data_IF_883083613388
#
_entry.id   IF_883083613388
#
_cell.length_a   1.000
_cell.length_b   1.000
_cell.length_c   1.000
_cell.angle_alpha   90.00
_cell.angle_beta   90.00
_cell.angle_gamma   90.00
#
_symmetry.space_group_name_H-M   'P 1'
#
loop_
_entity.id
_entity.type
_entity.pdbx_description
1 polymer ?
#
# COMPACT_ATOMS: atom_id res chain seq x y z
N UNK A 1 -32.29 0.57 -13.49
CA UNK A 1 -31.32 -0.18 -13.33
C UNK A 1 -31.39 0.19 -11.83
N UNK A 2 -31.39 -1.03 -11.62
CA UNK A 2 -31.19 -1.53 -10.04
C UNK A 2 -29.51 -1.23 -9.62
N UNK A 3 -28.64 -0.74 -9.01
CA UNK A 3 -27.26 -0.55 -9.15
C UNK A 3 -27.53 -1.77 -7.90
N UNK A 4 -26.60 -2.70 -7.60
CA UNK A 4 -26.31 -3.68 -7.06
C UNK A 4 -25.94 -3.54 -5.65
N UNK A 5 -26.06 -3.44 -4.91
CA UNK A 5 -25.01 -3.28 -3.36
C UNK A 5 -23.88 -3.24 -3.65
N UNK A 6 -23.16 -4.43 -4.12
CA UNK A 6 -21.61 -4.94 -4.18
C UNK A 6 -21.19 -3.83 -4.86
N UNK A 7 -22.08 -3.63 -5.94
CA UNK A 7 -21.26 -2.07 -6.96
C UNK A 7 -21.64 -0.98 -6.56
N UNK A 8 -22.43 -0.97 -4.91
CA UNK A 8 -22.52 0.18 -4.43
C UNK A 8 -21.01 0.41 -3.34
N UNK A 9 -21.03 -0.69 -2.65
CA UNK A 9 -19.55 -0.81 -1.93
C UNK A 9 -18.63 -0.59 -2.71
N UNK A 10 -18.18 -1.12 -3.70
CA UNK A 10 -17.46 -1.28 -4.58
C UNK A 10 -16.99 0.82 -5.21
N UNK A 11 -18.62 0.65 -5.38
CA UNK A 11 -18.79 2.78 -5.58
C UNK A 11 -18.17 3.43 -4.50
N UNK A 12 -18.73 3.03 -3.26
CA UNK A 12 -18.35 4.05 -2.18
C UNK A 12 -16.47 3.94 -1.76
N UNK A 13 -16.12 3.05 -2.39
CA UNK A 13 -14.84 3.13 -2.01
C UNK A 13 -13.90 3.81 -3.13
N UNK A 14 -14.54 3.62 -4.51
CA UNK A 14 -13.97 4.36 -5.64
C UNK A 14 -14.34 6.25 -5.28
N UNK A 15 -15.32 6.35 -4.95
CA UNK A 15 -15.61 7.94 -4.43
C UNK A 15 -14.58 8.50 -3.27
N UNK A 16 -14.43 8.00 -3.06
CA UNK A 16 -13.39 8.04 -1.35
C UNK A 16 -12.14 8.58 -1.64
N UNK A 17 -11.54 7.83 -2.57
CA UNK A 17 -9.88 7.85 -3.22
C UNK A 17 -10.25 9.36 -3.91
N UNK A 18 -11.30 9.32 -5.29
CA UNK A 18 -11.18 10.71 -5.99
C UNK A 18 -11.06 11.82 -5.17
N UNK A 19 -12.32 11.76 -3.74
CA UNK A 19 -12.32 12.92 -2.98
C UNK A 19 -10.86 13.11 -2.60
N UNK A 20 -10.25 12.49 -2.22
CA UNK A 20 -8.62 12.43 -1.52
C UNK A 20 -7.53 13.22 -2.61
N UNK A 21 -7.45 12.66 -3.69
CA UNK A 21 -7.44 13.25 -4.88
C UNK A 21 -6.97 14.43 -4.69
N UNK A 22 -8.67 14.99 -4.95
CA UNK A 22 -8.57 16.59 -4.94
C UNK A 22 -8.14 17.20 -3.72
N UNK A 23 -7.81 16.77 -2.26
CA UNK A 23 -7.20 17.53 -1.28
C UNK A 23 -5.85 17.56 -1.23
N UNK A 24 -4.81 16.15 -2.25
CA UNK A 24 -3.72 16.62 -2.42
C UNK A 24 -3.47 17.55 -3.72
N UNK A 25 -4.08 17.16 -4.53
CA UNK A 25 -3.73 18.60 -5.76
C UNK A 25 -4.15 20.02 -5.04
N UNK A 26 -4.49 20.30 -4.12
CA UNK A 26 -4.71 21.59 -3.88
C UNK A 26 -3.79 22.58 -3.03
N UNK A 27 -2.22 22.48 -2.62
CA UNK A 27 -1.21 22.68 -2.36
C UNK A 27 -0.84 23.50 -3.35
N UNK A 28 -0.90 24.33 -4.00
CA UNK A 28 0.03 25.27 -4.66
C UNK A 28 1.08 26.11 -3.99
N UNK A 29 1.85 25.26 -3.74
CA UNK A 29 3.27 25.93 -2.99
C UNK A 29 3.72 27.08 -3.86
N UNK A 30 3.27 28.63 -3.70
CA UNK A 30 3.88 29.85 -4.56
C UNK A 30 5.52 29.32 -4.51
N UNK A 31 6.68 29.13 -4.86
CA UNK A 31 7.88 29.61 -4.89
C UNK A 31 7.88 30.38 -5.12
N UNK A 32 8.01 32.21 -4.29
CA UNK A 32 7.98 33.40 -4.49
C UNK A 32 9.70 33.13 -4.61
N UNK A 33 9.66 33.41 -6.18
CA UNK A 33 11.48 33.71 -6.67
C UNK A 33 11.83 35.22 -5.92
N UNK A 34 12.92 34.86 -5.13
CA UNK A 34 13.67 35.90 -4.62
C UNK A 34 14.90 36.40 -5.79
N UNK A 35 14.43 37.60 -5.58
CA UNK A 35 15.84 38.28 -6.83
C UNK A 35 17.45 37.66 -6.21
N UNK A 36 17.85 37.96 -7.76
CA UNK A 36 19.53 37.58 -6.80
C UNK A 36 20.26 39.02 -6.87
N UNK A 37 20.96 39.07 -5.60
CA UNK A 37 21.40 40.45 -4.83
C UNK A 37 22.93 39.77 -5.98
N UNK A 38 24.21 41.41 -6.28
CA UNK A 38 25.22 40.94 -7.30
C UNK A 38 26.40 40.94 -6.22
N UNK A 39 27.04 40.32 -7.14
CA UNK A 39 28.50 39.94 -6.32
C UNK A 39 29.52 41.54 -6.47
N UNK A 40 30.41 41.30 -4.96
CA UNK A 40 31.63 41.44 -5.76
C UNK A 40 33.45 40.68 -6.00
N UNK A 41 33.83 40.54 -7.10
CA UNK A 41 34.64 40.88 -7.62
C UNK A 41 36.10 40.35 -6.55
N UNK A 42 37.12 39.31 -6.93
CA UNK A 42 38.30 38.80 -7.35
C UNK A 42 39.08 38.50 -5.89
N UNK A 43 39.94 37.30 -6.02
CA UNK A 43 41.27 37.33 -5.68
C UNK A 43 41.97 36.06 -6.26
N UNK A 44 42.83 36.18 -7.22
CA UNK A 44 43.87 35.18 -7.77
C UNK A 44 44.41 34.62 -6.67
N UNK A 45 44.39 33.30 -6.56
CA UNK A 45 45.94 32.37 -5.79
C UNK A 45 46.27 31.46 -6.59
N UNK A 46 47.28 30.94 -7.14
CA UNK A 46 48.37 30.18 -8.05
C UNK A 46 48.19 28.49 -7.64
N UNK A 47 48.69 28.11 -8.29
CA UNK A 47 48.05 26.12 -8.50
C UNK A 47 49.35 25.45 -7.68
N UNK A 48 48.79 24.57 -6.77
CA UNK A 48 49.87 23.23 -6.07
C UNK A 48 49.17 21.85 -7.00
N UNK A 49 51.03 21.29 -7.17
CA UNK A 49 50.95 20.55 -8.09
C UNK A 49 50.80 19.35 -7.15
N UNK A 50 50.64 18.43 -8.25
CA UNK A 50 49.31 16.49 -7.03
C UNK A 50 50.66 16.18 -6.57
N UNK A 51 50.76 15.86 -5.17
CA UNK A 51 51.06 14.50 -4.81
C UNK A 51 50.84 12.89 -5.08
N UNK A 52 51.61 12.58 -5.89
CA UNK A 52 51.91 11.31 -6.33
C UNK A 52 51.86 10.16 -5.27
N UNK A 53 50.52 9.61 -5.13
CA UNK A 53 50.19 8.58 -4.17
C UNK A 53 51.07 6.71 -5.11
N UNK A 54 51.56 6.87 -3.93
CA UNK A 54 52.18 5.24 -4.51
C UNK A 54 51.55 4.46 -4.25
N UNK A 55 50.93 3.74 -5.28
CA UNK A 55 50.03 2.22 -4.35
C UNK A 55 51.01 1.18 -4.39
N UNK A 56 51.11 0.78 -3.10
CA UNK A 56 51.19 -0.79 -2.84
C UNK A 56 50.69 -1.86 -3.73
N UNK A 57 51.23 -2.60 -4.63
CA UNK A 57 50.90 -4.05 -4.94
C UNK A 57 50.56 -4.99 -4.17
N UNK A 58 49.45 -5.31 -3.50
CA UNK A 58 49.41 -6.39 -2.74
C UNK A 58 48.23 -6.57 -1.50
N UNK A 59 47.43 -6.04 -2.30
CA UNK A 59 45.60 -6.17 -0.68
C UNK A 59 44.86 -6.63 -2.13
N UNK A 60 44.43 -7.87 -2.30
CA UNK A 60 43.30 -8.11 -2.99
C UNK A 60 42.16 -7.49 -1.71
N UNK A 61 41.75 -6.70 -2.48
CA UNK A 61 40.09 -6.06 -2.38
C UNK A 61 39.64 -7.17 -2.60
N UNK A 62 38.66 -7.92 -1.48
CA UNK A 62 37.43 -8.14 -1.39
C UNK A 62 36.18 -7.16 -1.67
N UNK A 63 36.21 -7.25 -2.70
CA UNK A 63 35.01 -6.42 -3.33
C UNK A 63 33.77 -7.19 -2.41
N UNK A 64 33.53 -6.71 -1.38
CA UNK A 64 32.24 -6.44 -0.93
C UNK A 64 30.87 -6.02 -1.94
N UNK A 65 30.60 -7.16 -2.67
CA UNK A 65 29.96 -6.61 -3.47
C UNK A 65 28.44 -6.06 -2.93
N UNK A 66 28.21 -4.66 -3.63
CA UNK A 66 27.32 -3.93 -2.71
C UNK A 66 26.09 -4.27 -2.27
N UNK A 67 25.78 -3.86 -1.22
CA UNK A 67 24.35 -4.06 -0.60
C UNK A 67 23.19 -4.03 -1.35
N UNK A 68 23.21 -3.07 -2.32
CA UNK A 68 22.58 -3.00 -3.44
C UNK A 68 22.02 -4.01 -4.62
N UNK A 69 22.93 -4.57 -4.80
CA UNK A 69 22.38 -5.71 -5.79
C UNK A 69 21.37 -7.05 -4.94
N UNK A 70 21.63 -7.39 -3.02
CA UNK A 70 20.84 -8.01 -2.13
C UNK A 70 19.19 -7.42 -2.45
N UNK A 71 19.48 -6.33 -2.25
CA UNK A 71 18.05 -5.40 -2.09
C UNK A 71 17.29 -5.74 -3.31
N UNK A 72 18.22 -5.25 -4.62
CA UNK A 72 17.53 -5.41 -6.14
C UNK A 72 17.12 -6.86 -6.39
N UNK A 73 17.38 -7.87 -6.07
CA UNK A 73 17.14 -9.41 -6.27
C UNK A 73 15.86 -9.73 -5.69
N UNK A 74 16.22 -9.14 -4.36
CA UNK A 74 14.91 -9.63 -3.42
C UNK A 74 13.50 -8.48 -4.43
N UNK A 75 13.81 -7.12 -4.11
CA UNK A 75 12.37 -6.60 -4.49
C UNK A 75 12.01 -7.31 -5.86
N UNK A 76 12.67 -7.68 -6.42
CA UNK A 76 12.47 -8.38 -7.93
C UNK A 76 11.30 -9.07 -7.73
N UNK A 77 11.77 -10.20 -6.70
CA UNK A 77 10.78 -11.00 -6.31
C UNK A 77 9.57 -11.06 -5.74
N UNK A 78 9.50 -9.78 -4.88
CA UNK A 78 8.24 -9.66 -4.53
C UNK A 78 6.88 -8.45 -5.24
N UNK A 79 7.65 -7.74 -6.48
CA UNK A 79 6.63 -6.51 -6.83
C UNK A 79 7.30 -6.88 -8.72
N UNK A 80 5.84 -6.91 -8.91
CA UNK A 80 5.54 -7.29 -10.25
C UNK A 80 6.17 -6.01 -11.11
N UNK A 81 5.87 -4.64 -10.40
CA UNK A 81 6.15 -3.78 -11.39
C UNK A 81 7.86 -2.76 -10.91
N UNK A 82 7.73 -2.05 -12.02
CA UNK A 82 9.33 -1.05 -11.57
C UNK A 82 8.73 -0.13 -10.63
N UNK A 83 7.79 0.22 -10.71
CA UNK A 83 7.61 0.97 -9.12
C UNK A 83 7.32 0.38 -8.00
N UNK A 84 7.35 -0.78 -8.09
CA UNK A 84 6.96 -1.68 -7.08
C UNK A 84 8.65 -2.34 -6.12
N UNK A 85 9.23 -2.55 -7.32
CA UNK A 85 10.73 -3.02 -7.17
C UNK A 85 11.57 -1.59 -6.81
N UNK A 86 11.50 -0.31 -7.27
CA UNK A 86 12.08 0.50 -6.78
C UNK A 86 11.41 1.00 -5.33
N UNK A 87 10.14 0.91 -4.93
CA UNK A 87 9.74 1.28 -3.31
C UNK A 87 10.43 0.61 -2.73
N UNK A 88 10.21 -1.23 -2.52
CA UNK A 88 10.76 -2.08 -2.20
C UNK A 88 12.19 -1.75 -1.61
N UNK A 89 13.06 -1.54 -2.23
CA UNK A 89 14.14 -1.09 -2.24
C UNK A 89 14.09 0.30 -1.27
N UNK A 90 13.56 1.14 -1.76
CA UNK A 90 13.38 2.84 -1.07
C UNK A 90 13.28 2.22 0.40
N UNK A 91 12.11 1.19 0.85
CA UNK A 91 11.84 1.13 2.60
C UNK A 91 12.96 0.20 3.19
N UNK A 92 13.69 -0.76 1.89
CA UNK A 92 14.97 -1.79 3.03
C UNK A 92 15.59 -0.35 2.77
N UNK A 93 16.06 0.39 2.21
CA UNK A 93 17.24 1.46 2.88
C UNK A 93 17.23 1.70 3.89
N UNK A 94 15.62 2.75 4.14
CA UNK A 94 14.70 3.15 5.34
C UNK A 94 14.71 2.75 6.76
N UNK A 95 14.40 0.98 6.14
CA UNK A 95 14.20 0.19 7.28
C UNK A 95 14.67 -0.85 7.14
N UNK A 96 15.94 -0.98 8.13
CA UNK A 96 16.81 -2.56 7.51
C UNK A 96 16.17 -3.72 7.79
N UNK A 97 15.09 -3.80 8.93
CA UNK A 97 14.19 -4.73 9.63
C UNK A 97 13.01 -5.17 8.58
N UNK A 98 12.91 -4.00 7.89
CA UNK A 98 11.81 -4.68 6.81
C UNK A 98 12.11 -5.74 5.74
N UNK A 99 11.14 -7.06 6.07
CA UNK A 99 11.51 -8.40 4.99
C UNK A 99 10.27 -8.42 3.63
N UNK A 100 10.53 -7.88 2.83
CA UNK A 100 9.30 -8.29 2.01
C UNK A 100 8.46 -9.60 2.04
N UNK A 101 9.05 -10.39 2.04
CA UNK A 101 8.57 -11.67 2.41
C UNK A 101 7.50 -11.85 3.67
N UNK A 102 7.87 -11.22 4.45
CA UNK A 102 7.18 -11.17 5.99
C UNK A 102 6.00 -10.38 5.73
N UNK A 103 6.14 -9.47 4.65
CA UNK A 103 5.29 -8.12 4.37
C UNK A 103 3.98 -9.20 3.91
N UNK A 104 4.69 -9.68 2.55
CA UNK A 104 3.28 -10.16 1.75
C UNK A 104 2.82 -11.12 2.19
N UNK A 105 3.17 -12.27 3.30
CA UNK A 105 2.55 -12.92 4.23
C UNK A 105 1.44 -12.14 4.93
N UNK A 106 2.06 -11.54 5.57
CA UNK A 106 1.40 -10.62 6.45
C UNK A 106 -0.11 -10.06 5.69
N UNK A 107 0.12 -9.61 4.95
CA UNK A 107 -0.99 -8.92 3.70
C UNK A 107 -1.62 -9.87 3.61
N UNK A 108 -1.37 -11.11 2.82
CA UNK A 108 -2.51 -11.70 2.55
C UNK A 108 -3.42 -12.54 3.76
N UNK A 109 -2.79 -12.92 5.36
CA UNK A 109 -3.20 -12.95 6.55
C UNK A 109 -4.68 -11.54 6.75
N UNK A 110 -3.92 -10.33 6.73
CA UNK A 110 -4.78 -9.30 6.66
C UNK A 110 -6.19 -8.83 5.67
N UNK A 111 -5.96 -9.40 4.56
CA UNK A 111 -6.86 -9.50 3.50
C UNK A 111 -8.05 -10.42 3.98
N UNK A 112 -7.23 -11.16 4.45
CA UNK A 112 -8.85 -12.41 5.13
C UNK A 112 -9.08 -12.07 6.37
N UNK A 113 -8.65 -11.48 6.95
CA UNK A 113 -9.13 -10.77 7.95
C UNK A 113 -10.18 -9.94 7.90
N UNK A 114 -9.53 -8.68 7.13
CA UNK A 114 -10.58 -7.86 6.89
C UNK A 114 -11.58 -8.07 6.20
N UNK A 115 -11.45 -8.88 4.80
CA UNK A 115 -13.01 -9.33 4.23
C UNK A 115 -13.86 -10.22 5.38
N UNK A 116 -13.08 -11.03 6.33
CA UNK A 116 -14.33 -11.72 7.38
C UNK A 116 -14.84 -10.63 8.14
N UNK A 117 -13.77 -10.14 8.95
CA UNK A 117 -14.37 -8.68 9.82
C UNK A 117 -15.61 -8.00 9.07
N UNK A 118 -15.49 -7.85 7.92
CA UNK A 118 -16.82 -6.83 7.02
C UNK A 118 -17.34 -7.69 7.18
N UNK A 119 -17.35 -8.60 6.71
CA UNK A 119 -18.67 -9.52 6.65
C UNK A 119 -19.27 -10.17 7.84
N UNK A 120 -18.54 -9.82 9.04
CA UNK A 120 -19.52 -10.45 10.00
C UNK A 120 -19.59 -9.54 10.72
N UNK A 121 -19.26 -7.74 10.47
CA UNK A 121 -19.09 -6.50 11.19
C UNK A 121 -18.91 -6.61 12.33
N UNK A 122 -17.03 -7.23 12.71
CA UNK A 122 -16.52 -6.94 13.92
C UNK A 122 -15.33 -6.05 13.40
N UNK A 123 -15.97 -4.79 13.59
CA UNK A 123 -15.98 -3.23 13.88
C UNK A 123 -14.46 -3.50 14.88
N UNK A 124 -14.48 -4.47 16.14
CA UNK A 124 -12.50 -4.17 16.52
C UNK A 124 -11.63 -4.71 16.06
N UNK A 125 -12.24 -5.86 15.06
CA UNK A 125 -10.86 -6.51 14.82
C UNK A 125 -10.58 -5.53 13.31
N UNK A 126 -11.51 -4.29 12.77
CA UNK A 126 -11.27 -3.74 11.56
C UNK A 126 -10.82 -2.44 12.14
N UNK A 127 -11.03 -1.54 13.26
CA UNK A 127 -9.92 -0.82 13.82
C UNK A 127 -8.75 -1.10 14.60
N UNK A 128 -8.46 -2.26 14.38
CA UNK A 128 -6.82 -2.65 14.39
C UNK A 128 -6.01 -2.36 12.79
N UNK A 129 -6.94 -2.97 11.98
CA UNK A 129 -6.03 -3.61 10.84
C UNK A 129 -6.34 -2.03 9.75
N UNK A 130 -7.36 -1.35 10.40
CA UNK A 130 -7.50 -0.38 9.21
C UNK A 130 -6.81 1.13 10.07
N UNK A 131 -6.85 2.23 8.86
CA UNK A 131 -6.28 3.33 9.41
C UNK A 131 -7.85 4.03 10.03
N UNK A 132 -8.07 5.38 10.67
CA UNK A 132 -9.32 6.00 10.88
C UNK A 132 -10.30 6.17 9.89
N UNK A 133 -9.89 6.92 8.79
CA UNK A 133 -10.30 6.87 7.36
C UNK A 133 -10.68 5.66 7.24
N UNK A 134 -9.81 4.74 6.16
CA UNK A 134 -11.07 3.54 6.18
C UNK A 134 -11.92 2.65 6.84
N UNK A 135 -11.48 2.80 8.42
CA UNK A 135 -12.34 2.22 9.15
C UNK A 135 -13.78 2.89 9.33
N UNK A 136 -13.67 4.33 8.89
CA UNK A 136 -14.83 4.75 9.21
C UNK A 136 -15.97 4.64 7.85
N UNK A 137 -15.52 4.29 6.84
CA UNK A 137 -16.29 4.03 5.64
C UNK A 137 -16.90 2.87 5.67
N UNK A 138 -16.00 1.65 6.62
CA UNK A 138 -16.38 0.04 6.47
C UNK A 138 -17.37 0.27 7.60
N UNK A 139 -17.23 0.94 8.95
CA UNK A 139 -18.18 1.02 9.75
C UNK A 139 -19.49 1.38 9.58
N UNK A 140 -19.74 2.43 8.23
CA UNK A 140 -20.59 3.21 7.95
C UNK A 140 -21.51 1.97 7.21
N UNK A 141 -20.91 1.18 6.33
CA UNK A 141 -21.25 0.04 5.90
C UNK A 141 -21.84 -0.96 6.93
N UNK A 142 -21.41 -1.36 7.14
CA UNK A 142 -21.68 -2.48 8.23
C UNK A 142 -22.97 -2.09 8.85
N UNK A 143 -23.06 -0.38 9.46
CA UNK A 143 -24.05 0.02 10.19
C UNK A 143 -25.60 0.07 9.55
N UNK A 144 -25.20 0.11 8.42
CA UNK A 144 -26.18 0.33 7.11
C UNK A 144 -27.26 -1.10 7.23
N UNK A 145 -25.74 -2.04 6.76
CA UNK A 145 -26.95 -3.39 7.21
C UNK A 145 -27.16 -3.56 8.14
N UNK A 146 -26.72 -3.42 9.12
CA UNK A 146 -27.30 -4.10 10.38
C UNK A 146 -29.02 -3.32 10.27
N UNK A 147 -28.80 -1.71 11.07
CA UNK A 147 -30.13 -1.34 10.61
C UNK A 147 -31.11 -1.71 9.63
N UNK A 148 -30.75 -2.07 8.03
CA UNK A 148 -31.92 -3.16 7.48
C UNK A 148 -31.82 -4.43 7.60
N UNK A 149 -31.89 -4.85 8.94
CA UNK A 149 -31.76 -6.28 9.30
C UNK A 149 -30.92 -7.38 8.24
N UNK A 150 -29.94 -7.18 7.60
CA UNK A 150 -29.01 -7.82 6.25
C UNK A 150 -27.85 -8.14 7.07
N UNK A 151 -27.43 -9.32 7.08
CA UNK A 151 -26.73 -10.21 7.25
C UNK A 151 -25.59 -11.13 6.18
N UNK A 152 -24.77 -10.18 6.29
CA UNK A 152 -23.44 -10.92 5.01
C UNK A 152 -22.58 -11.87 5.71
N UNK A 153 -22.19 -12.57 4.68
CA UNK A 153 -21.19 -13.73 4.72
C UNK A 153 -20.55 -14.18 3.16
N UNK A 154 -19.08 -13.61 3.36
CA UNK A 154 -18.27 -14.15 2.77
C UNK A 154 -17.10 -14.98 2.82
N UNK A 155 -16.53 -15.90 2.10
CA UNK A 155 -15.99 -17.16 2.16
C UNK A 155 -15.25 -17.14 1.44
N UNK A 156 -13.77 -16.49 1.61
CA UNK A 156 -12.44 -16.15 0.99
C UNK A 156 -12.16 -17.68 0.12
N UNK A 157 -11.90 -18.26 -0.87
CA UNK A 157 -11.63 -19.24 -1.36
C UNK A 157 -10.43 -19.42 -1.90
N UNK A 158 -9.79 -18.63 -2.15
CA UNK A 158 -8.16 -18.45 -2.68
C UNK A 158 -7.77 -16.98 -2.57
N UNK A 159 -6.77 -17.03 -2.47
CA UNK A 159 -5.78 -15.42 -2.92
C UNK A 159 -5.00 -15.97 -3.74
N UNK A 160 -5.43 -16.07 -5.44
CA UNK A 160 -4.66 -16.62 -6.27
C UNK A 160 -3.47 -15.62 -7.02
N UNK A 161 -3.03 -14.35 -6.31
CA UNK A 161 -1.61 -13.40 -6.54
C UNK A 161 -1.88 -12.31 -5.12
N UNK A 162 -0.57 -11.67 -5.27
CA UNK A 162 -0.66 -10.39 -3.90
C UNK A 162 0.91 -10.00 -4.26
N UNK A 163 0.67 -9.34 -5.27
CA UNK A 163 1.60 -8.67 -5.99
C UNK A 163 2.10 -7.13 -5.80
N UNK A 164 3.34 -6.99 -5.61
CA UNK A 164 3.72 -5.73 -4.71
C UNK A 164 3.27 -4.53 -6.22
N UNK A 165 3.01 -3.82 -6.08
CA UNK A 165 2.90 -2.79 -7.63
C UNK A 165 3.24 -1.12 -7.45
N UNK A 166 3.05 -0.77 -6.39
CA UNK A 166 4.18 0.61 -5.67
C UNK A 166 4.73 0.28 -4.52
N UNK A 167 5.72 0.99 -4.34
CA UNK A 167 5.53 1.16 -2.71
C UNK A 167 6.85 2.99 -2.75
N UNK A 168 6.60 2.78 -1.73
CA UNK A 168 7.53 4.88 -0.86
C UNK A 168 7.74 4.32 0.40
N UNK A 169 8.89 5.14 0.65
CA UNK A 169 9.27 5.86 2.35
C UNK A 169 9.39 7.41 1.90
N UNK A 170 8.57 7.88 2.22
CA UNK A 170 8.52 9.14 2.52
C UNK A 170 7.58 10.04 3.78
N UNK A 171 8.90 10.97 3.76
CA UNK A 171 8.33 11.65 5.70
C UNK A 171 7.91 10.70 7.20
N UNK A 172 9.22 9.42 6.80
CA UNK A 172 8.84 8.42 7.77
C UNK A 172 8.11 7.41 7.46
N UNK A 173 6.96 7.80 6.66
CA UNK A 173 5.97 6.46 6.10
C UNK A 173 6.34 5.80 5.53
N UNK A 174 6.06 4.21 5.61
CA UNK A 174 6.40 3.74 4.24
C UNK A 174 4.85 3.02 3.99
N UNK A 175 5.13 3.01 2.61
CA UNK A 175 3.57 2.41 2.08
C UNK A 175 4.09 1.43 1.06
N UNK A 176 2.91 0.91 0.74
CA UNK A 176 2.78 -0.41 -0.46
C UNK A 176 1.48 -0.68 -0.82
N UNK A 177 1.35 -0.88 -2.01
CA UNK A 177 0.33 -0.81 -2.64
C UNK A 177 0.29 -2.40 -3.26
N UNK A 178 -0.43 -3.46 -2.90
CA UNK A 178 -0.45 -4.88 -3.08
C UNK A 178 -1.73 -4.88 -4.06
N UNK A 179 -1.22 -5.43 -5.00
CA UNK A 179 -2.99 -5.76 -6.01
C UNK A 179 -2.92 -7.37 -5.58
N UNK A 180 -4.04 -7.78 -5.35
CA UNK A 180 -4.99 -8.98 -5.17
C UNK A 180 -5.54 -9.46 -6.18
N UNK A 181 -5.47 -10.41 -6.82
CA UNK A 181 -6.37 -11.10 -7.31
C UNK A 181 -7.19 -12.23 -6.36
N UNK A 182 -7.79 -12.95 -6.05
CA UNK A 182 -8.88 -13.53 -5.32
C UNK A 182 -9.96 -14.21 -6.02
N UNK A 183 -10.58 -15.24 -5.28
CA UNK A 183 -11.90 -15.86 -5.41
C UNK A 183 -12.64 -15.83 -4.11
N UNK A 184 -14.10 -15.76 -4.22
CA UNK A 184 -14.61 -15.65 -3.38
C UNK A 184 -16.28 -15.65 -3.30
N UNK A 185 -16.89 -16.42 -2.54
CA UNK A 185 -18.40 -16.45 -2.17
C UNK A 185 -18.97 -15.83 -1.25
N UNK A 186 -20.06 -14.42 -1.73
CA UNK A 186 -20.31 -13.92 -1.03
C UNK A 186 -21.53 -13.97 -1.28
N UNK A 187 -22.55 -13.63 0.12
CA UNK A 187 -23.92 -13.53 -0.31
C UNK A 187 -24.70 -12.56 1.53
N UNK A 188 -25.67 -11.96 0.85
CA UNK A 188 -26.59 -11.07 1.88
C UNK A 188 -27.99 -11.71 2.12
N UNK A 189 -28.28 -11.80 3.31
CA UNK A 189 -29.39 -12.10 3.73
C UNK A 189 -30.54 -11.33 4.16
N UNK A 190 -32.06 -11.07 4.07
CA UNK A 190 -32.59 -10.15 5.12
C UNK A 190 -32.94 -10.86 6.07
N UNK A 191 -33.41 -10.30 7.02
CA UNK A 191 -34.11 -10.90 8.40
C UNK A 191 -35.39 -12.36 8.07
N UNK A 192 -35.46 -12.23 7.13
CA UNK A 192 -36.25 -13.54 7.11
C UNK A 192 -35.37 -14.75 6.13
N UNK A 193 -34.20 -14.73 6.21
CA UNK A 193 -32.98 -15.33 5.78
C UNK A 193 -33.01 -15.72 4.64
N UNK A 194 -33.97 -15.16 3.35
CA UNK A 194 -33.83 -15.06 2.38
C UNK A 194 -32.49 -14.25 1.78
N UNK A 195 -32.51 -14.54 0.40
CA UNK A 195 -30.97 -14.30 -0.24
C UNK A 195 -31.19 -12.69 -0.53
N UNK A 196 -31.19 -11.51 -0.41
CA UNK A 196 -31.08 -10.27 -1.23
C UNK A 196 -30.08 -10.19 -1.83
N UNK A 197 -28.79 -10.40 -1.99
CA UNK A 197 -27.50 -10.36 -2.79
C UNK A 197 -26.69 -11.56 -2.98
N UNK A 198 -25.82 -11.88 -3.91
CA UNK A 198 -25.07 -12.85 -3.96
C UNK A 198 -25.81 -14.25 -4.54
N UNK A 199 -24.99 -15.08 -4.40
CA UNK A 199 -24.81 -16.03 -4.70
C UNK A 199 -23.97 -17.35 -3.72
N UNK A 200 -24.73 -18.38 -2.84
CA UNK A 200 -23.77 -19.15 -2.46
C UNK A 200 -23.27 -20.21 -2.66
N UNK A 201 -23.37 -20.31 -4.57
CA UNK A 201 -22.61 -21.45 -5.06
C UNK A 201 -22.27 -20.99 -6.22
N UNK A 202 -22.09 -19.35 -6.03
CA UNK A 202 -21.20 -18.73 -7.21
C UNK A 202 -20.13 -18.58 -6.57
N UNK A 203 -18.79 -19.10 -7.38
CA UNK A 203 -17.54 -18.28 -6.89
C UNK A 203 -17.55 -17.33 -8.13
N UNK A 204 -17.34 -15.77 -6.95
CA UNK A 204 -16.43 -14.68 -7.87
C UNK A 204 -14.79 -14.69 -8.08
N UNK A 205 -14.46 -13.87 -9.09
CA UNK A 205 -12.97 -13.54 -8.94
C UNK A 205 -13.01 -11.92 -8.62
N UNK A 206 -12.20 -11.12 -8.02
CA UNK A 206 -11.90 -9.94 -8.00
C UNK A 206 -11.03 -9.68 -8.20
N UNK A 207 -10.12 -8.21 -8.82
CA UNK A 207 -8.69 -7.73 -8.87
C UNK A 207 -9.19 -6.41 -8.24
N UNK A 208 -8.34 -6.36 -6.87
CA UNK A 208 -8.54 -5.25 -5.88
C UNK A 208 -7.01 -4.53 -5.93
N UNK A 209 -6.78 -3.18 -5.95
CA UNK A 209 -5.62 -2.90 -5.15
C UNK A 209 -5.40 -2.20 -3.65
N UNK A 210 -5.13 -2.83 -2.75
CA UNK A 210 -5.03 -2.11 -1.66
C UNK A 210 -3.31 -1.55 -0.77
N UNK A 211 -3.50 -0.67 -0.45
CA UNK A 211 -2.13 0.04 -0.24
C UNK A 211 -2.11 0.54 1.64
N UNK A 212 -1.01 -0.93 1.92
CA UNK A 212 -0.95 -0.51 3.61
C UNK A 212 0.39 0.51 3.81
N UNK A 213 -0.09 1.04 4.93
CA UNK A 213 1.16 1.81 5.80
C UNK A 213 1.33 1.64 7.00
N UNK A 214 2.92 1.96 7.17
CA UNK A 214 3.65 1.70 8.84
C UNK A 214 4.61 2.21 8.83
N UNK A 215 4.46 3.63 10.38
CA UNK A 215 5.31 4.04 10.26
C UNK A 215 6.74 3.44 10.32
N UNK A 216 7.96 4.44 9.55
CA UNK A 216 9.45 3.89 10.11
C UNK A 216 9.74 3.76 10.90
N UNK A 217 10.71 2.96 11.88
CA UNK A 217 11.18 3.09 13.48
C UNK A 217 10.31 2.86 13.99
N UNK A 218 9.08 2.57 14.32
CA UNK A 218 8.00 2.28 15.11
C UNK A 218 8.21 0.94 15.36
N UNK A 219 8.02 0.99 16.94
CA UNK A 219 7.69 -0.33 17.97
C UNK A 219 6.59 -1.12 17.45
N UNK A 220 5.66 -0.29 16.86
CA UNK A 220 4.43 -1.59 16.47
C UNK A 220 5.22 -2.06 14.75
N UNK A 221 4.71 -3.16 14.46
CA UNK A 221 4.95 -3.72 13.31
C UNK A 221 3.91 -3.93 12.44
N UNK A 222 2.80 -3.49 12.50
CA UNK A 222 1.14 -3.69 11.89
C UNK A 222 0.96 -2.69 11.09
N UNK A 223 1.24 -3.46 9.91
CA UNK A 223 1.00 -2.36 8.49
C UNK A 223 -0.81 -2.51 8.85
N UNK A 224 -1.33 -0.98 8.47
CA UNK A 224 -2.75 -0.45 8.42
C UNK A 224 -2.58 -0.66 7.02
N UNK A 225 -4.03 -1.05 6.60
CA UNK A 225 -4.94 -1.06 5.15
C UNK A 225 -5.16 1.01 5.22
N UNK A 226 -5.04 1.52 4.50
CA UNK A 226 -4.96 3.06 4.06
C UNK A 226 -5.65 3.49 3.31
N UNK A 227 -5.83 2.40 1.95
CA UNK A 227 -6.86 2.74 0.88
C UNK A 227 -6.89 1.43 0.27
N UNK A 228 -8.29 1.39 -0.26
CA UNK A 228 -8.72 0.06 -1.49
C UNK A 228 -9.09 0.53 -2.18
N UNK A 229 -8.82 0.13 -3.39
CA UNK A 229 -9.51 0.82 -5.34
C UNK A 229 -9.84 -1.07 -5.41
N UNK A 230 -10.66 -0.79 -6.53
CA UNK A 230 -11.18 -1.95 -7.46
C UNK A 230 -10.47 -1.52 -8.15
N UNK A 231 -9.35 -3.14 -8.76
CA UNK A 231 -8.78 -2.99 -10.56
C UNK A 231 -9.49 -3.45 -11.62
N UNK A 232 -10.51 -2.48 -12.36
CA UNK A 232 -10.81 -3.05 -13.49
C UNK A 232 -10.52 -2.46 -14.21
N UNK A 233 -9.77 -4.27 -14.99
CA UNK A 233 -8.96 -4.36 -16.40
C UNK A 233 -10.03 -4.15 -17.55
N UNK A 234 -9.69 -2.63 -17.80
CA UNK A 234 -9.75 -2.08 -19.32
C UNK A 234 -9.44 -3.09 -20.19
#
# INVERSE_FOLDING_TARGET
MQLDPTTIIFALLAIFVVWKLKSVLGTRVDIERRPPAPGPDAAKGQPSEPGKVIRLPGAAERTAAPAQTRGGLESARFASTEKGRAGLAEIMAADPTFDPGRFEAGAKVAYDMIVRAFADGDKATLNNLLSPEVYSGFASVIDQRQQAGEQASTKLVSIDEADVVEGSAKGGLAQISVRFSTKMISTTRDKTGAIVHGDPDLVISTDELWTFARQIGSPDPTWRLVATESDHKS
#
